data_IF_287299099347
#
_entry.id   IF_287299099347
#
_cell.length_a   1.000
_cell.length_b   1.000
_cell.length_c   1.000
_cell.angle_alpha   90.00
_cell.angle_beta   90.00
_cell.angle_gamma   90.00
#
_symmetry.space_group_name_H-M   'P 1'
#
loop_
_entity.id
_entity.type
_entity.pdbx_description
1 polymer ?
2 non-polymer ?
3 non-polymer ?
4 non-polymer ?
5 water ?
#
# COMPACT_ATOMS: atom_id res chain seq x y z
N UNK A 1 2.35 -10.13 16.43
CA UNK A 1 1.62 -11.18 15.72
C UNK A 1 2.07 -11.40 14.27
N UNK A 2 1.68 -12.53 13.74
CA UNK A 2 1.76 -12.84 12.31
C UNK A 2 0.37 -12.74 11.73
N UNK A 3 0.23 -12.18 10.53
CA UNK A 3 -1.06 -12.17 9.80
C UNK A 3 -0.84 -12.55 8.36
N UNK A 4 -1.77 -13.31 7.83
CA UNK A 4 -1.86 -13.59 6.40
C UNK A 4 -2.56 -12.43 5.72
N UNK A 5 -2.69 -12.49 4.39
CA UNK A 5 -3.19 -11.37 3.57
C UNK A 5 -4.45 -11.74 2.80
N UNK A 6 -5.21 -12.77 3.20
CA UNK A 6 -6.50 -13.07 2.55
C UNK A 6 -7.51 -11.95 2.81
N UNK A 7 -7.36 -11.29 3.97
CA UNK A 7 -8.12 -10.10 4.38
C UNK A 7 -7.20 -8.89 4.36
N UNK A 8 -7.78 -7.70 4.31
CA UNK A 8 -7.02 -6.45 4.52
C UNK A 8 -6.38 -6.50 5.90
N UNK A 9 -5.12 -6.08 6.03
CA UNK A 9 -4.40 -6.13 7.30
C UNK A 9 -4.73 -4.93 8.18
N UNK A 10 -5.89 -5.00 8.81
CA UNK A 10 -6.47 -3.86 9.57
C UNK A 10 -6.10 -4.06 11.04
N UNK A 11 -5.64 -3.00 11.70
CA UNK A 11 -5.27 -3.01 13.14
C UNK A 11 -5.92 -1.79 13.81
N UNK A 12 -6.03 -1.88 15.12
CA UNK A 12 -6.60 -0.80 15.96
C UNK A 12 -5.49 0.15 16.36
N UNK A 13 -5.76 1.45 16.23
CA UNK A 13 -4.83 2.52 16.62
C UNK A 13 -5.51 3.39 17.66
N UNK A 14 -4.68 3.94 18.51
CA UNK A 14 -5.10 5.00 19.46
C UNK A 14 -4.18 6.19 19.24
N UNK A 15 -4.75 7.35 18.98
CA UNK A 15 -3.98 8.56 18.67
C UNK A 15 -4.76 9.75 19.17
N UNK A 16 -4.11 10.64 19.89
CA UNK A 16 -4.74 11.83 20.46
C UNK A 16 -5.99 11.45 21.24
N UNK A 17 -6.00 10.29 21.92
CA UNK A 17 -7.14 9.83 22.72
C UNK A 17 -8.33 9.37 21.91
N UNK A 18 -8.11 9.17 20.60
CA UNK A 18 -9.11 8.80 19.57
C UNK A 18 -8.79 7.39 19.09
N UNK A 19 -9.78 6.52 19.07
CA UNK A 19 -9.59 5.12 18.63
C UNK A 19 -10.03 5.06 17.17
N UNK A 20 -9.27 4.33 16.36
CA UNK A 20 -9.57 4.17 14.92
C UNK A 20 -9.03 2.84 14.44
N UNK A 21 -9.35 2.49 13.21
CA UNK A 21 -8.72 1.33 12.53
C UNK A 21 -7.86 1.87 11.39
N UNK A 22 -6.85 1.11 11.02
CA UNK A 22 -5.96 1.53 9.92
C UNK A 22 -5.34 0.28 9.29
N UNK A 23 -4.96 0.41 8.00
CA UNK A 23 -4.33 -0.66 7.25
C UNK A 23 -2.84 -0.63 7.54
N UNK A 24 -2.22 -1.76 7.80
CA UNK A 24 -0.74 -1.89 7.78
C UNK A 24 -0.32 -1.96 6.31
N UNK A 25 0.40 -0.95 5.81
CA UNK A 25 0.47 -0.70 4.37
C UNK A 25 1.93 -0.63 3.93
N UNK A 26 2.49 -1.76 3.50
CA UNK A 26 3.91 -1.78 3.09
C UNK A 26 4.15 -0.93 1.83
N UNK A 27 3.14 -0.59 1.06
CA UNK A 27 3.30 0.29 -0.09
C UNK A 27 3.30 1.76 0.26
N UNK A 28 3.14 2.11 1.55
CA UNK A 28 3.07 3.50 2.04
C UNK A 28 4.35 3.87 2.77
N UNK A 29 5.08 4.85 2.26
CA UNK A 29 6.28 5.35 2.97
C UNK A 29 5.85 6.01 4.29
N UNK A 30 4.78 6.78 4.24
CA UNK A 30 4.31 7.62 5.38
C UNK A 30 2.92 7.16 5.83
N UNK A 31 2.50 7.61 7.01
CA UNK A 31 1.23 7.23 7.65
C UNK A 31 0.22 8.33 7.35
N UNK A 32 -0.98 7.98 6.90
CA UNK A 32 -2.00 8.96 6.47
C UNK A 32 -3.32 8.59 7.14
N UNK A 33 -3.92 9.50 7.93
CA UNK A 33 -5.19 9.23 8.64
C UNK A 33 -6.18 10.33 8.28
N UNK A 34 -7.45 10.03 8.17
CA UNK A 34 -8.44 11.06 7.82
C UNK A 34 -9.18 11.52 9.09
N UNK A 35 -9.59 10.62 9.94
CA UNK A 35 -10.78 10.96 10.77
C UNK A 35 -10.33 11.53 12.16
N UNK A 36 -9.33 12.44 12.25
CA UNK A 36 -8.49 12.71 13.50
C UNK A 36 -8.35 14.21 13.80
N UNK A 37 -8.37 14.57 15.10
CA UNK A 37 -7.91 15.88 15.66
C UNK A 37 -6.54 15.72 16.34
N UNK A 38 -5.56 16.53 15.93
CA UNK A 38 -4.26 16.59 16.64
C UNK A 38 -4.00 18.02 17.09
N UNK A 39 -3.39 18.20 18.26
CA UNK A 39 -3.04 19.53 18.76
C UNK A 39 -1.82 20.14 18.06
N UNK A 40 -1.75 21.47 18.01
CA UNK A 40 -0.50 22.22 17.81
C UNK A 40 -0.18 22.48 16.35
N UNK A 41 1.08 22.79 16.07
CA UNK A 41 1.53 23.29 14.75
C UNK A 41 1.64 22.10 13.79
N UNK A 42 1.53 22.39 12.50
CA UNK A 42 1.69 21.40 11.41
C UNK A 42 2.15 22.12 10.14
N UNK A 43 2.64 21.35 9.16
CA UNK A 43 3.18 21.85 7.87
C UNK A 43 2.33 21.36 6.72
N UNK A 44 2.00 22.25 5.74
CA UNK A 44 1.41 21.81 4.49
C UNK A 44 2.33 20.76 3.85
N UNK A 45 1.71 19.74 3.22
CA UNK A 45 2.44 18.70 2.47
C UNK A 45 1.51 18.18 1.38
N UNK A 46 2.05 17.98 0.18
CA UNK A 46 1.33 17.37 -0.95
C UNK A 46 1.92 15.96 -1.14
N UNK A 47 1.06 14.94 -1.19
CA UNK A 47 1.46 13.52 -1.36
C UNK A 47 0.76 12.98 -2.61
N UNK A 48 1.34 12.00 -3.29
CA UNK A 48 0.81 11.48 -4.59
C UNK A 48 0.41 10.01 -4.44
N UNK A 49 -0.85 9.68 -4.76
CA UNK A 49 -1.35 8.29 -4.82
C UNK A 49 -1.76 7.91 -6.23
N UNK A 50 -2.33 6.72 -6.38
CA UNK A 50 -3.08 6.33 -7.60
C UNK A 50 -4.17 7.39 -7.77
N UNK A 51 -4.42 7.86 -8.99
CA UNK A 51 -5.48 8.87 -9.20
C UNK A 51 -5.08 10.29 -8.82
N UNK A 52 -3.84 10.55 -8.36
CA UNK A 52 -3.29 11.91 -8.31
C UNK A 52 -2.61 12.27 -7.00
N UNK A 53 -3.08 13.32 -6.34
CA UNK A 53 -2.45 13.92 -5.15
C UNK A 53 -3.53 14.35 -4.14
N UNK A 54 -3.13 14.53 -2.89
CA UNK A 54 -3.95 15.24 -1.86
C UNK A 54 -3.04 16.13 -1.03
N UNK A 55 -3.58 17.28 -0.62
CA UNK A 55 -2.99 18.18 0.40
C UNK A 55 -3.29 17.55 1.77
N UNK A 56 -2.27 17.40 2.59
CA UNK A 56 -2.38 16.81 3.95
C UNK A 56 -1.73 17.79 4.91
N UNK A 57 -2.01 17.61 6.21
CA UNK A 57 -1.28 18.28 7.31
C UNK A 57 -0.22 17.34 7.86
N UNK A 58 1.03 17.77 7.88
CA UNK A 58 2.10 16.98 8.51
C UNK A 58 2.18 17.37 9.97
N UNK A 59 1.93 16.43 10.87
CA UNK A 59 2.16 16.56 12.32
C UNK A 59 3.36 15.73 12.71
N UNK A 60 4.29 16.32 13.43
CA UNK A 60 5.56 15.65 13.78
C UNK A 60 5.51 15.19 15.22
N UNK A 61 6.25 14.13 15.51
CA UNK A 61 6.44 13.60 16.88
C UNK A 61 5.08 13.44 17.55
N UNK A 62 4.17 12.78 16.83
CA UNK A 62 2.83 12.42 17.36
C UNK A 62 2.91 11.07 18.04
N UNK A 63 2.47 10.97 19.30
CA UNK A 63 2.32 9.67 19.96
C UNK A 63 1.14 8.88 19.34
N UNK A 64 1.37 7.60 19.04
CA UNK A 64 0.33 6.72 18.43
C UNK A 64 0.55 5.30 18.88
N UNK A 65 -0.51 4.59 19.27
CA UNK A 65 -0.51 3.16 19.66
C UNK A 65 -1.03 2.35 18.48
N UNK A 66 -0.24 1.39 17.99
CA UNK A 66 -0.65 0.53 16.84
C UNK A 66 -0.67 -0.90 17.35
N UNK A 67 -1.84 -1.54 17.42
CA UNK A 67 -2.02 -2.88 18.00
C UNK A 67 -1.19 -3.00 19.30
N UNK A 68 -1.33 -2.03 20.22
CA UNK A 68 -0.70 -2.10 21.55
C UNK A 68 0.64 -1.41 21.67
N UNK A 69 1.36 -1.19 20.56
CA UNK A 69 2.76 -0.67 20.57
C UNK A 69 2.78 0.85 20.51
N UNK A 70 3.22 1.50 21.58
CA UNK A 70 3.39 2.95 21.63
C UNK A 70 4.62 3.33 20.79
N UNK A 71 4.42 4.22 19.82
CA UNK A 71 5.51 4.76 18.98
C UNK A 71 5.30 6.28 18.90
N UNK A 72 6.30 7.03 18.53
CA UNK A 72 6.12 8.47 18.20
C UNK A 72 6.65 8.62 16.78
N UNK A 73 6.00 9.42 15.98
CA UNK A 73 6.44 9.62 14.61
C UNK A 73 5.59 10.62 13.92
N UNK A 74 5.85 10.78 12.65
CA UNK A 74 5.14 11.71 11.81
C UNK A 74 3.85 11.06 11.36
N UNK A 75 2.80 11.85 11.43
CA UNK A 75 1.44 11.49 10.94
C UNK A 75 0.99 12.56 9.99
N UNK A 76 0.47 12.15 8.85
CA UNK A 76 -0.14 13.02 7.86
C UNK A 76 -1.66 12.93 8.03
N UNK A 77 -2.34 14.05 8.15
CA UNK A 77 -3.81 14.09 8.27
C UNK A 77 -4.38 14.67 7.00
N UNK A 78 -5.31 13.96 6.37
CA UNK A 78 -5.94 14.42 5.13
C UNK A 78 -6.85 13.36 4.55
N UNK A 79 -7.49 13.69 3.41
CA UNK A 79 -8.44 12.79 2.77
C UNK A 79 -7.65 11.57 2.28
N UNK A 80 -8.05 10.42 2.77
CA UNK A 80 -7.62 9.10 2.27
C UNK A 80 -8.85 8.22 2.35
N UNK A 81 -9.15 7.44 1.31
CA UNK A 81 -10.21 6.43 1.42
C UNK A 81 -10.04 5.37 2.52
N UNK A 82 -8.82 5.20 3.04
CA UNK A 82 -8.51 4.23 4.11
C UNK A 82 -7.38 4.82 4.93
N UNK A 83 -7.54 4.81 6.25
CA UNK A 83 -6.43 5.11 7.14
C UNK A 83 -5.32 4.11 6.85
N UNK A 84 -4.08 4.57 6.67
CA UNK A 84 -2.93 3.68 6.36
C UNK A 84 -1.77 3.99 7.31
N UNK A 85 -1.19 2.93 7.84
CA UNK A 85 0.06 2.99 8.64
C UNK A 85 1.19 2.68 7.67
N UNK A 86 2.12 3.62 7.52
CA UNK A 86 3.23 3.49 6.56
C UNK A 86 4.48 2.89 7.19
N UNK A 87 5.52 2.75 6.37
CA UNK A 87 6.76 2.12 6.83
C UNK A 87 7.41 3.02 7.90
N UNK A 88 7.15 4.33 7.90
CA UNK A 88 7.75 5.22 8.93
C UNK A 88 7.39 4.69 10.33
N UNK A 89 6.18 4.14 10.53
CA UNK A 89 5.80 3.60 11.87
C UNK A 89 5.98 2.09 11.91
N UNK A 90 5.80 1.35 10.81
CA UNK A 90 5.96 -0.12 10.87
C UNK A 90 7.42 -0.50 11.18
N UNK A 91 8.40 0.30 10.78
CA UNK A 91 9.81 0.01 11.12
C UNK A 91 9.99 0.09 12.64
N UNK A 92 9.25 0.98 13.29
CA UNK A 92 9.32 1.06 14.78
C UNK A 92 8.72 -0.19 15.44
N UNK A 93 7.81 -0.94 14.78
CA UNK A 93 7.29 -2.23 15.30
C UNK A 93 8.19 -3.43 14.96
N UNK A 94 9.25 -3.23 14.18
CA UNK A 94 10.12 -4.31 13.68
C UNK A 94 9.39 -5.22 12.70
N UNK A 95 8.44 -4.63 11.95
CA UNK A 95 7.58 -5.39 11.02
C UNK A 95 8.40 -5.92 9.86
N UNK A 96 8.11 -7.15 9.45
CA UNK A 96 8.70 -7.80 8.25
C UNK A 96 7.63 -8.43 7.37
N UNK A 97 7.90 -8.50 6.07
CA UNK A 97 7.17 -9.31 5.09
C UNK A 97 7.94 -10.61 4.92
N UNK A 98 7.23 -11.70 4.89
CA UNK A 98 7.78 -13.05 4.72
C UNK A 98 7.06 -13.72 3.56
N UNK A 99 7.81 -14.33 2.64
CA UNK A 99 7.23 -15.33 1.70
C UNK A 99 8.35 -16.27 1.24
N UNK B 1 11.73 -15.40 1.12
CA UNK B 1 12.56 -14.45 1.87
C UNK B 1 11.80 -13.67 2.94
N UNK B 2 12.54 -13.17 3.90
CA UNK B 2 12.07 -12.19 4.89
C UNK B 2 12.66 -10.83 4.50
N UNK B 3 11.86 -9.77 4.54
CA UNK B 3 12.40 -8.40 4.33
C UNK B 3 11.91 -7.48 5.43
N UNK B 4 12.77 -6.59 5.88
CA UNK B 4 12.38 -5.46 6.75
C UNK B 4 11.83 -4.34 5.87
N UNK B 5 11.39 -3.26 6.51
CA UNK B 5 10.65 -2.18 5.84
C UNK B 5 11.37 -0.84 5.95
N UNK B 6 12.70 -0.81 6.23
CA UNK B 6 13.43 0.46 6.21
C UNK B 6 13.51 1.04 4.79
N UNK B 7 13.51 0.14 3.80
CA UNK B 7 13.42 0.53 2.37
C UNK B 7 12.07 0.05 1.80
N UNK B 8 11.69 0.60 0.67
CA UNK B 8 10.48 0.14 -0.04
C UNK B 8 10.68 -1.32 -0.43
N UNK B 9 9.67 -2.18 -0.24
CA UNK B 9 9.78 -3.61 -0.50
C UNK B 9 9.60 -3.92 -1.99
N UNK B 10 10.68 -3.70 -2.72
CA UNK B 10 10.62 -3.77 -4.21
C UNK B 10 11.16 -5.12 -4.64
N UNK B 11 10.48 -5.80 -5.54
CA UNK B 11 10.86 -7.14 -6.05
C UNK B 11 10.82 -7.08 -7.58
N UNK B 12 11.52 -8.02 -8.19
CA UNK B 12 11.53 -8.17 -9.66
C UNK B 12 10.36 -9.04 -10.10
N UNK B 13 9.71 -8.62 -11.18
CA UNK B 13 8.60 -9.37 -11.78
C UNK B 13 8.94 -9.62 -13.24
N UNK B 14 8.40 -10.70 -13.73
CA UNK B 14 8.41 -11.01 -15.17
C UNK B 14 6.97 -11.27 -15.59
N UNK B 15 6.50 -10.56 -16.58
CA UNK B 15 5.11 -10.65 -17.04
C UNK B 15 5.09 -10.39 -18.52
N UNK B 16 4.45 -11.29 -19.26
CA UNK B 16 4.33 -11.15 -20.71
C UNK B 16 5.72 -11.03 -21.35
N UNK B 17 6.74 -11.69 -20.78
CA UNK B 17 8.11 -11.64 -21.29
C UNK B 17 8.83 -10.33 -21.05
N UNK B 18 8.27 -9.47 -20.19
CA UNK B 18 8.77 -8.10 -19.84
C UNK B 18 9.27 -8.15 -18.39
N UNK B 19 10.45 -7.61 -18.10
CA UNK B 19 10.99 -7.56 -16.73
C UNK B 19 10.71 -6.17 -16.18
N UNK B 20 10.22 -6.16 -14.95
CA UNK B 20 9.94 -4.88 -14.27
C UNK B 20 10.20 -5.03 -12.78
N UNK B 21 10.11 -3.92 -12.08
CA UNK B 21 10.12 -3.93 -10.59
C UNK B 21 8.75 -3.50 -10.09
N UNK B 22 8.41 -3.98 -8.92
CA UNK B 22 7.10 -3.64 -8.31
C UNK B 22 7.19 -3.71 -6.80
N UNK B 23 6.32 -2.97 -6.12
CA UNK B 23 6.33 -2.85 -4.66
C UNK B 23 5.34 -3.88 -4.09
N UNK B 24 5.79 -4.77 -3.16
CA UNK B 24 4.91 -5.70 -2.42
C UNK B 24 4.06 -4.84 -1.49
N UNK B 25 2.76 -4.76 -1.74
CA UNK B 25 1.93 -3.68 -1.19
C UNK B 25 0.75 -4.26 -0.42
N UNK B 26 0.90 -4.44 0.89
CA UNK B 26 -0.19 -5.01 1.71
C UNK B 26 -1.41 -4.10 1.75
N UNK B 27 -1.31 -2.80 1.43
CA UNK B 27 -2.45 -1.90 1.39
C UNK B 27 -3.20 -1.95 0.08
N UNK B 28 -2.77 -2.78 -0.87
CA UNK B 28 -3.41 -2.95 -2.20
C UNK B 28 -4.16 -4.28 -2.28
N UNK B 29 -5.47 -4.21 -2.49
CA UNK B 29 -6.27 -5.45 -2.72
C UNK B 29 -5.82 -6.10 -4.04
N UNK B 30 -5.63 -5.30 -5.08
CA UNK B 30 -5.36 -5.77 -6.47
C UNK B 30 -3.97 -5.30 -6.90
N UNK B 31 -3.48 -5.91 -7.99
CA UNK B 31 -2.15 -5.64 -8.55
C UNK B 31 -2.28 -4.64 -9.68
N UNK B 32 -1.50 -3.58 -9.69
CA UNK B 32 -1.63 -2.48 -10.69
C UNK B 32 -0.25 -2.22 -11.28
N UNK B 33 -0.09 -2.36 -12.60
CA UNK B 33 1.20 -2.15 -13.28
C UNK B 33 1.00 -1.11 -14.39
N UNK B 34 1.96 -0.23 -14.60
CA UNK B 34 1.82 0.83 -15.63
C UNK B 34 2.45 0.37 -16.95
N UNK B 35 3.69 -0.10 -16.90
CA UNK B 35 4.58 -0.06 -18.10
C UNK B 35 4.45 -1.33 -18.98
N UNK B 36 3.25 -1.95 -19.22
CA UNK B 36 3.22 -3.39 -19.68
C UNK B 36 2.29 -3.56 -20.90
N UNK B 37 2.69 -4.43 -21.85
CA UNK B 37 1.83 -4.97 -22.93
C UNK B 37 1.30 -6.35 -22.53
N UNK B 38 -0.02 -6.52 -22.53
CA UNK B 38 -0.61 -7.86 -22.37
C UNK B 38 -1.48 -8.17 -23.58
N UNK B 39 -1.48 -9.45 -24.02
CA UNK B 39 -2.29 -9.88 -25.14
C UNK B 39 -3.75 -10.04 -24.75
N UNK B 40 -4.67 -9.85 -25.70
CA UNK B 40 -6.04 -10.41 -25.59
C UNK B 40 -7.04 -9.44 -25.00
N UNK B 41 -8.19 -9.96 -24.59
CA UNK B 41 -9.34 -9.13 -24.17
C UNK B 41 -9.09 -8.66 -22.72
N UNK B 42 -9.76 -7.56 -22.38
CA UNK B 42 -9.73 -6.95 -21.02
C UNK B 42 -11.04 -6.21 -20.76
N UNK B 43 -11.33 -5.91 -19.49
CA UNK B 43 -12.56 -5.20 -19.05
C UNK B 43 -12.15 -3.84 -18.50
N UNK B 44 -12.86 -2.75 -18.85
CA UNK B 44 -12.69 -1.47 -18.18
C UNK B 44 -12.90 -1.69 -16.66
N UNK B 45 -12.13 -0.96 -15.85
CA UNK B 45 -12.31 -0.92 -14.38
C UNK B 45 -11.85 0.44 -13.87
N UNK B 46 -12.58 0.97 -12.91
CA UNK B 46 -12.22 2.20 -12.19
C UNK B 46 -11.82 1.79 -10.78
N UNK B 47 -10.64 2.21 -10.33
CA UNK B 47 -10.08 1.88 -8.99
C UNK B 47 -9.85 3.20 -8.27
N UNK B 48 -9.92 3.21 -6.94
CA UNK B 48 -9.85 4.49 -6.15
C UNK B 48 -8.64 4.44 -5.20
N UNK B 49 -7.74 5.44 -5.32
CA UNK B 49 -6.54 5.64 -4.47
C UNK B 49 -6.56 6.97 -3.73
N UNK B 50 -5.47 7.29 -3.01
CA UNK B 50 -5.27 8.63 -2.40
C UNK B 50 -5.35 9.60 -3.57
N UNK B 51 -6.03 10.74 -3.42
CA UNK B 51 -6.06 11.75 -4.49
C UNK B 51 -6.97 11.39 -5.66
N UNK B 52 -7.68 10.26 -5.66
CA UNK B 52 -8.88 10.09 -6.50
C UNK B 52 -9.05 8.71 -7.08
N UNK B 53 -9.15 8.62 -8.41
CA UNK B 53 -9.44 7.38 -9.16
C UNK B 53 -8.53 7.34 -10.38
N UNK B 54 -8.35 6.15 -10.96
CA UNK B 54 -7.81 6.00 -12.35
C UNK B 54 -8.59 4.90 -13.06
N UNK B 55 -8.68 5.05 -14.39
CA UNK B 55 -9.24 4.04 -15.30
C UNK B 55 -8.10 3.06 -15.63
N UNK B 56 -8.35 1.77 -15.47
CA UNK B 56 -7.35 0.70 -15.72
C UNK B 56 -7.99 -0.32 -16.64
N UNK B 57 -7.16 -1.16 -17.23
CA UNK B 57 -7.58 -2.37 -17.97
C UNK B 57 -7.43 -3.58 -17.06
N UNK B 58 -8.52 -4.30 -16.83
CA UNK B 58 -8.45 -5.56 -16.08
C UNK B 58 -8.14 -6.69 -17.05
N UNK B 59 -7.01 -7.36 -16.84
CA UNK B 59 -6.59 -8.60 -17.55
C UNK B 59 -6.68 -9.77 -16.59
N UNK B 60 -7.33 -10.85 -17.00
CA UNK B 60 -7.59 -11.99 -16.12
C UNK B 60 -6.68 -13.15 -16.46
N UNK B 61 -6.37 -13.98 -15.47
CA UNK B 61 -5.56 -15.21 -15.61
C UNK B 61 -4.31 -14.89 -16.43
N UNK B 62 -3.61 -13.83 -16.01
CA UNK B 62 -2.28 -13.42 -16.52
C UNK B 62 -1.21 -14.16 -15.74
N UNK B 63 -0.31 -14.87 -16.46
CA UNK B 63 0.87 -15.45 -15.85
C UNK B 63 1.88 -14.37 -15.45
N UNK B 64 2.41 -14.44 -14.22
CA UNK B 64 3.37 -13.43 -13.71
C UNK B 64 4.30 -14.10 -12.72
N UNK B 65 5.60 -13.84 -12.81
CA UNK B 65 6.65 -14.32 -11.88
C UNK B 65 7.01 -13.19 -10.93
N UNK B 66 6.90 -13.42 -9.62
CA UNK B 66 7.21 -12.39 -8.58
C UNK B 66 8.33 -12.95 -7.74
N UNK B 67 9.51 -12.35 -7.76
CA UNK B 67 10.70 -12.85 -7.06
C UNK B 67 10.80 -14.38 -7.27
N UNK B 68 10.67 -14.84 -8.53
CA UNK B 68 10.89 -16.25 -8.90
C UNK B 68 9.64 -17.13 -8.86
N UNK B 69 8.58 -16.72 -8.17
CA UNK B 69 7.33 -17.53 -8.02
C UNK B 69 6.36 -17.29 -9.16
N UNK B 70 6.07 -18.33 -9.93
CA UNK B 70 5.07 -18.28 -11.01
C UNK B 70 3.66 -18.37 -10.39
N UNK B 71 2.84 -17.35 -10.63
CA UNK B 71 1.42 -17.35 -10.23
C UNK B 71 0.59 -16.94 -11.45
N UNK B 72 -0.72 -17.13 -11.42
CA UNK B 72 -1.61 -16.65 -12.49
C UNK B 72 -2.72 -15.90 -11.76
N UNK B 73 -3.05 -14.71 -12.22
CA UNK B 73 -4.04 -13.91 -11.53
C UNK B 73 -4.42 -12.72 -12.34
N UNK B 74 -5.25 -11.91 -11.74
CA UNK B 74 -5.74 -10.68 -12.34
C UNK B 74 -4.67 -9.62 -12.16
N UNK B 75 -4.40 -8.94 -13.25
CA UNK B 75 -3.53 -7.73 -13.30
C UNK B 75 -4.32 -6.58 -13.86
N UNK B 76 -4.21 -5.44 -13.22
CA UNK B 76 -4.78 -4.18 -13.69
C UNK B 76 -3.65 -3.38 -14.34
N UNK B 77 -3.86 -2.88 -15.54
CA UNK B 77 -2.88 -2.05 -16.27
C UNK B 77 -3.42 -0.64 -16.35
N UNK B 78 -2.64 0.33 -15.90
CA UNK B 78 -3.05 1.73 -15.90
C UNK B 78 -2.06 2.60 -15.18
N UNK B 79 -2.33 3.93 -15.17
CA UNK B 79 -1.44 4.90 -14.56
C UNK B 79 -1.37 4.60 -13.06
N UNK B 80 -0.18 4.33 -12.60
CA UNK B 80 0.15 4.27 -11.17
C UNK B 80 1.55 4.85 -11.04
N UNK B 81 1.80 5.62 -9.96
CA UNK B 81 3.12 6.18 -9.70
C UNK B 81 4.17 5.08 -9.49
N UNK B 82 3.72 3.91 -9.03
CA UNK B 82 4.60 2.77 -8.71
C UNK B 82 3.84 1.52 -9.07
N UNK B 83 4.51 0.60 -9.75
CA UNK B 83 3.97 -0.75 -9.93
C UNK B 83 3.75 -1.33 -8.54
N UNK B 84 2.59 -1.94 -8.31
CA UNK B 84 2.21 -2.53 -6.99
C UNK B 84 1.70 -3.96 -7.18
N UNK B 85 2.22 -4.84 -6.37
CA UNK B 85 1.71 -6.23 -6.25
C UNK B 85 0.73 -6.21 -5.07
N UNK B 86 -0.51 -6.57 -5.33
CA UNK B 86 -1.56 -6.56 -4.30
C UNK B 86 -1.73 -7.90 -3.60
N UNK B 87 -2.64 -7.93 -2.64
CA UNK B 87 -2.90 -9.15 -1.87
C UNK B 87 -3.42 -10.26 -2.79
N UNK B 88 -4.09 -9.93 -3.91
CA UNK B 88 -4.59 -10.98 -4.83
C UNK B 88 -3.42 -11.89 -5.25
N UNK B 89 -2.21 -11.36 -5.43
CA UNK B 89 -1.05 -12.21 -5.83
C UNK B 89 -0.20 -12.56 -4.62
N UNK B 90 -0.09 -11.70 -3.61
CA UNK B 90 0.76 -12.04 -2.44
C UNK B 90 0.18 -13.24 -1.67
N UNK B 91 -1.13 -13.43 -1.67
CA UNK B 91 -1.72 -14.62 -1.01
C UNK B 91 -1.25 -15.90 -1.71
N UNK B 92 -1.07 -15.82 -3.01
CA UNK B 92 -0.52 -16.98 -3.78
C UNK B 92 0.93 -17.29 -3.37
N UNK B 93 1.70 -16.31 -2.86
CA UNK B 93 3.07 -16.52 -2.33
C UNK B 93 3.07 -17.01 -0.88
N UNK B 94 1.91 -17.03 -0.23
CA UNK B 94 1.79 -17.33 1.22
C UNK B 94 2.45 -16.24 2.06
N UNK B 95 2.40 -15.01 1.55
CA UNK B 95 3.03 -13.86 2.23
C UNK B 95 2.33 -13.55 3.56
N UNK B 96 3.12 -13.23 4.57
CA UNK B 96 2.65 -12.76 5.89
C UNK B 96 3.36 -11.49 6.34
N UNK B 97 2.69 -10.68 7.14
CA UNK B 97 3.25 -9.56 7.92
C UNK B 97 3.50 -10.07 9.32
N UNK B 98 4.64 -9.73 9.89
CA UNK B 98 5.05 -10.14 11.23
C UNK B 98 5.42 -8.89 12.00
N UNK B 99 4.92 -8.72 13.22
CA UNK B 99 5.49 -7.76 14.19
C UNK B 99 5.23 -8.28 15.62
X LIG C 1 2.72 3.73 -3.67
X LIG C 1 1.37 3.46 -3.85
X LIG C 1 0.63 4.29 -4.68
X LIG C 1 -8.04 -2.16 -5.28
X LIG C 1 1.89 9.36 0.26
X LIG C 1 3.73 6.64 -1.18
X LIG C 1 -4.47 1.99 -1.36
X LIG C 1 -4.21 2.62 -0.01
X LIG C 1 -3.90 4.10 -0.18
X LIG C 1 -5.42 2.36 0.86
X LIG C 1 -2.14 1.24 -1.92
X LIG C 1 -1.05 2.01 -1.20
X LIG C 1 -0.30 3.04 -2.04
X LIG C 1 -5.97 -1.34 -5.20
X LIG C 1 0.29 5.28 -1.27
X LIG C 1 -11.22 -1.90 -5.07
X LIG C 1 -4.58 -1.31 -5.33
X LIG C 1 0.67 2.41 -3.05
X LIG C 1 3.30 4.77 -4.35
X LIG C 1 1.27 5.32 -5.34
X LIG C 1 2.61 5.59 -5.21
X LIG C 1 -11.53 -3.33 -5.32
X LIG C 1 -6.65 -0.26 -4.62
X LIG C 1 -3.92 -0.19 -4.89
X LIG C 1 1.27 7.31 -0.65
X LIG C 1 -4.59 0.89 -4.34
X LIG C 1 2.62 7.67 -1.26
X LIG C 1 -5.98 0.87 -4.21
X LIG C 1 3.16 8.81 -0.38
X LIG C 1 3.98 8.02 0.68
X LIG C 1 -10.34 -2.69 -5.95
X LIG C 1 1.98 7.32 1.77
X LIG C 1 1.22 8.06 0.68
X LIG C 1 4.63 5.00 -4.20
X LIG C 1 0.53 6.08 -6.17
X LIG C 1 -6.78 -2.41 -5.57
X LIG C 1 -3.30 2.08 -2.24
X LIG C 1 -9.03 -3.06 -5.46
X LIG C 1 0.44 3.96 -1.19
X LIG C 1 3.31 7.83 1.90
X LIG C 1 -4.62 3.41 -3.75
X LIG C 1 -0.07 1.06 -0.71
X LIG C 1 4.29 6.75 0.13
X LIG C 1 -0.48 5.89 -1.98
X LIG C 1 1.17 5.88 -0.44
X LIG C 1 -2.48 2.44 -4.52
X LIG C 1 -8.37 -0.58 -4.59
X LIG C 1 -3.69 2.32 -3.79
X LIG D 1 -2.71 8.33 22.18
X LIG D 1 -3.81 8.75 22.99
X LIG D 1 -1.92 7.22 22.82
X LIG D 1 -1.60 7.55 24.17
X LIG D 1 -0.64 6.93 22.05
X LIG D 1 0.34 6.26 22.85
X LIG E 1 -5.92 -12.63 6.50
X LIG F 1 5.18 -15.99 -16.18
X LIG F 1 5.69 -16.90 -15.22
X LIG F 1 6.25 -15.49 -17.13
X LIG F 1 7.46 -15.23 -16.42
X LIG F 1 5.84 -14.26 -17.89
X LIG F 1 6.64 -14.03 -19.05
#
# INVERSE_FOLDING_TARGET
PQITLWKRPIVTIKIGGQLREALLDTGADDTVLEDIDLPGRWKPKLIVGIGGFVKVRQYEQVPIEIAGHKVVGTVLIGPTPSNIIGRNLMTQLGATLNF
PQITLWKRPIVTIKIGGQLREALLDTGADDTVLEDIDLPGRWKPKLIVGIGGFVKVRQYEQVPIEIAGHKVVGTVLIGPTPSNIIGRNLMTQLGATLNF
7OA C06 C07 C08 C1 C10 C11 C12 C13 C14 C15 C16 C17 C19 C2 C21 C29 C3 C32 C33 C34 C35 C36 C39 C4 C49 C5 C59 C6 C69 C7 C79 C8 C9 F1 F2 N1 N11 N2 N20 O1 O10 O18 O2 O22 O23 O9 S1 S8
GOL C1 O1 C2 O2 C3 O3
CL CL
GOL C1 O1 C2 O2 C3 O3
#
